data_IF_898533190285
#
_entry.id   IF_898533190285
#
_cell.length_a   1.000
_cell.length_b   1.000
_cell.length_c   1.000
_cell.angle_alpha   90.00
_cell.angle_beta   90.00
_cell.angle_gamma   90.00
#
_symmetry.space_group_name_H-M   'P 1'
#
loop_
_entity.id
_entity.type
_entity.pdbx_description
1 polymer ?
#
# COMPACT_ATOMS: atom_id res chain seq x y z
N UNK A 1 7.54 -4.18 9.11
CA UNK A 1 7.65 -4.79 7.93
C UNK A 1 7.16 -4.30 6.37
N UNK A 2 8.07 -4.77 5.41
CA UNK A 2 7.72 -4.36 3.95
C UNK A 2 7.42 -4.95 3.22
N UNK A 3 6.05 -4.78 2.18
CA UNK A 3 5.81 -5.75 1.52
C UNK A 3 5.94 -5.67 0.30
N UNK A 4 6.80 -4.36 -0.04
CA UNK A 4 7.59 -4.08 -1.34
C UNK A 4 8.20 -5.39 -2.05
N UNK A 5 8.58 -6.84 -1.59
CA UNK A 5 8.78 -7.67 -1.76
C UNK A 5 7.77 -8.84 -2.62
N UNK A 6 6.24 -8.49 -2.33
CA UNK A 6 5.21 -9.67 -2.46
C UNK A 6 4.45 -9.01 -3.30
N UNK A 7 4.41 -7.44 -3.27
CA UNK A 7 3.97 -6.77 -4.17
C UNK A 7 4.66 -6.41 -5.81
N UNK A 8 5.50 -7.12 -5.90
CA UNK A 8 6.17 -6.76 -7.34
C UNK A 8 7.11 -5.67 -7.25
N UNK A 9 7.26 -4.94 -6.11
CA UNK A 9 7.97 -3.75 -5.69
C UNK A 9 7.38 -2.36 -6.10
N UNK A 10 5.78 -2.26 -5.75
CA UNK A 10 4.99 -1.41 -5.70
C UNK A 10 4.29 -1.37 -4.24
N UNK A 11 4.64 -0.33 -3.42
CA UNK A 11 4.12 0.25 -2.18
C UNK A 11 2.71 0.56 -2.57
N UNK A 12 1.82 -0.86 -1.99
CA UNK A 12 0.20 -0.23 -1.57
C UNK A 12 -0.06 0.65 -0.31
N UNK A 13 0.97 0.91 0.09
CA UNK A 13 0.26 2.25 1.93
C UNK A 13 0.59 3.34 1.00
N UNK A 14 2.05 3.71 0.21
CA UNK A 14 2.07 4.77 -0.53
C UNK A 14 0.97 5.23 -2.02
N UNK A 15 1.22 4.04 -2.96
CA UNK A 15 0.25 4.54 -4.14
C UNK A 15 -1.31 4.40 -3.82
N UNK A 16 -1.65 3.64 -3.21
CA UNK A 16 -3.27 4.19 -2.62
C UNK A 16 -3.61 4.86 -1.69
N UNK A 17 -4.79 5.57 -2.03
CA UNK A 17 -5.35 6.69 -1.49
C UNK A 17 -5.55 6.20 0.07
N UNK A 18 -5.76 5.11 0.51
CA UNK A 18 -6.46 4.76 1.64
C UNK A 18 -5.25 4.12 2.58
N UNK A 19 -3.87 4.12 1.63
CA UNK A 19 -2.99 3.04 2.42
C UNK A 19 -3.17 1.88 2.76
N UNK A 20 -3.80 1.49 2.44
CA UNK A 20 -4.42 -0.10 2.73
C UNK A 20 -3.31 -1.49 2.47
N UNK A 21 -2.93 -2.03 3.62
CA UNK A 21 -1.85 -3.23 2.91
C UNK A 21 -2.09 -4.38 3.00
N UNK A 22 -3.02 -4.94 3.42
CA UNK A 22 -3.56 -6.34 3.56
C UNK A 22 -4.71 -6.69 2.19
N UNK A 23 -4.64 -5.69 1.40
CA UNK A 23 -5.72 -6.34 0.11
C UNK A 23 -6.59 -4.70 -0.63
N UNK A 24 -6.97 -5.27 -1.41
CA UNK A 24 -7.64 -4.27 -2.29
C UNK A 24 -8.88 -3.35 -1.51
N UNK A 25 -8.81 -2.26 -1.75
CA UNK A 25 -9.87 -1.56 -0.87
C UNK A 25 -11.71 -1.75 -1.37
N UNK A 26 -11.53 -2.65 -2.65
CA UNK A 26 -12.73 -2.71 -3.61
C UNK A 26 -14.02 -1.74 -4.67
N UNK A 27 -13.13 -0.42 -4.28
CA UNK A 27 -13.51 1.39 -5.03
C UNK A 27 -12.39 1.26 -6.24
N UNK A 28 -11.83 0.42 -6.92
CA UNK A 28 -11.69 0.53 -8.10
C UNK A 28 -12.29 0.33 -9.34
N UNK A 29 -12.44 1.72 -10.23
CA UNK A 29 -13.10 1.57 -11.25
C UNK A 29 -12.50 1.44 -12.77
N UNK A 30 -12.22 0.62 -13.29
CA UNK A 30 -11.98 0.48 -14.64
C UNK A 30 -10.58 0.75 -14.73
N UNK A 31 -10.23 0.25 -13.58
CA UNK A 31 -8.23 0.57 -13.62
C UNK A 31 -7.77 1.81 -12.93
N UNK A 32 -8.46 2.66 -11.99
CA UNK A 32 -8.39 3.73 -11.51
C UNK A 32 -9.26 3.84 -10.30
N UNK A 33 -8.33 4.87 -9.42
CA UNK A 33 -8.89 5.03 -8.31
C UNK A 33 -10.83 5.44 -7.53
N UNK A 34 -11.70 5.13 -6.64
CA UNK A 34 -12.70 5.71 -6.35
C UNK A 34 -12.06 7.04 -6.10
N UNK A 35 -11.14 7.84 -5.52
CA UNK A 35 -11.07 9.10 -4.46
C UNK A 35 -10.64 9.88 -6.04
N UNK A 36 -9.86 9.30 -6.94
CA UNK A 36 -9.05 9.75 -8.32
C UNK A 36 -9.13 9.51 -9.50
N UNK A 37 -10.17 9.83 -10.18
CA UNK A 37 -9.99 9.57 -11.19
C UNK A 37 -8.69 9.26 -12.39
N UNK A 38 -7.79 10.12 -12.02
CA UNK A 38 -6.71 10.04 -12.44
C UNK A 38 -5.80 8.90 -12.43
N UNK A 39 -6.00 8.81 -11.19
CA UNK A 39 -4.68 8.00 -10.53
C UNK A 39 -5.36 6.88 -10.50
N UNK A 40 -4.40 5.93 -11.28
CA UNK A 40 -3.88 4.53 -11.12
C UNK A 40 -4.62 3.65 -10.11
N UNK A 41 -5.21 2.59 -9.93
CA UNK A 41 -5.57 1.95 -8.77
C UNK A 41 -3.81 0.89 -8.44
N UNK A 42 -3.48 1.36 -6.93
CA UNK A 42 -2.41 0.82 -6.76
C UNK A 42 -2.74 -0.94 -6.87
N UNK A 43 -3.41 -1.62 -6.29
CA UNK A 43 -3.93 -2.91 -6.63
C UNK A 43 -4.07 -3.97 -7.73
N UNK A 44 -4.16 -2.63 -9.00
CA UNK A 44 -4.23 -3.05 -10.43
C UNK A 44 -2.99 -3.25 -10.80
N UNK A 45 -2.45 -2.25 -10.10
CA UNK A 45 -0.83 -2.17 -10.84
C UNK A 45 0.03 -3.27 -10.13
N UNK A 46 -0.60 -3.78 -9.14
CA UNK A 46 0.16 -4.60 -8.12
C UNK A 46 -0.10 -6.28 -9.10
N UNK A 47 -1.63 -6.03 -9.52
CA UNK A 47 -1.69 -7.23 -9.62
C UNK A 47 -1.08 -7.11 -11.18
N UNK A 48 -1.63 -6.21 -12.03
CA UNK A 48 -0.69 -6.16 -13.51
C UNK A 48 0.86 -6.84 -13.14
N UNK A 49 1.34 -6.07 -12.24
CA UNK A 49 3.05 -6.67 -12.09
C UNK A 49 3.08 -8.22 -11.86
N UNK A 50 2.34 -8.39 -10.74
CA UNK A 50 2.69 -10.05 -10.27
C UNK A 50 2.28 -11.01 -11.42
N UNK A 51 1.26 -10.85 -12.01
CA UNK A 51 0.96 -11.23 -13.49
C UNK A 51 2.40 -11.36 -14.35
N UNK A 52 2.73 -10.71 -14.57
CA UNK A 52 3.83 -10.43 -15.63
C UNK A 52 5.02 -11.05 -14.71
N UNK A 53 5.52 -11.19 -13.50
CA UNK A 53 6.45 -11.93 -12.48
C UNK A 53 5.73 -13.54 -12.63
N UNK A 54 4.77 -14.15 -12.94
CA UNK A 54 4.11 -14.90 -12.47
C UNK A 54 3.76 -15.18 -11.18
N UNK A 55 3.80 -14.58 -10.06
CA UNK A 55 3.61 -14.71 -8.78
C UNK A 55 2.54 -14.30 -7.72
N UNK A 56 0.95 -14.25 -9.25
CA UNK A 56 -0.08 -14.24 -8.29
C UNK A 56 -0.68 -14.92 -7.01
N UNK A 57 0.25 -15.62 -6.88
CA UNK A 57 -0.11 -16.76 -5.38
C UNK A 57 0.31 -15.96 -4.61
N UNK A 58 1.05 -15.02 -4.22
CA UNK A 58 1.56 -13.57 -3.12
C UNK A 58 0.17 -12.97 -2.61
N UNK A 59 -0.71 -12.78 -3.88
CA UNK A 59 -2.17 -12.20 -3.72
C UNK A 59 -3.22 -12.86 -2.87
N UNK A 60 -2.82 -14.15 -2.56
CA UNK A 60 -3.84 -15.25 -1.58
C UNK A 60 -3.28 -15.58 -0.81
N UNK A 61 -2.28 -15.24 -0.57
CA UNK A 61 -1.75 -15.66 0.93
C UNK A 61 -2.13 -14.41 1.85
N UNK A 62 -3.14 -14.57 2.98
CA UNK A 62 -3.75 -14.28 3.78
C UNK A 62 -2.08 -13.92 4.82
N UNK A 63 -2.44 -12.34 5.47
CA UNK A 63 -0.78 -12.35 5.98
C UNK A 63 -1.52 -11.45 7.21
N UNK A 64 -1.19 -11.88 8.88
CA UNK A 64 -1.01 -10.77 9.70
C UNK A 64 -1.34 -9.73 9.77
N UNK A 65 -2.33 -8.77 10.61
CA UNK A 65 -2.00 -7.19 10.16
C UNK A 65 -1.14 -7.21 11.18
N UNK A 66 -0.81 -5.89 10.09
CA UNK A 66 1.51 -5.26 10.18
C UNK A 66 0.99 -4.79 12.18
N UNK A 67 2.03 -4.86 12.42
CA UNK A 67 1.93 -4.23 13.95
C UNK A 67 2.52 -3.19 13.74
N UNK A 68 1.91 -1.74 14.32
CA UNK A 68 2.34 -0.95 14.37
C UNK A 68 2.54 -0.20 15.48
N UNK A 69 2.97 -0.93 16.60
CA UNK A 69 3.69 -0.43 17.65
C UNK A 69 5.27 0.04 17.93
N UNK A 70 5.61 -0.36 16.66
CA UNK A 70 7.34 -0.48 16.68
C UNK A 70 6.98 0.54 15.51
N UNK A 71 6.46 1.88 15.67
CA UNK A 71 6.41 2.91 14.76
C UNK A 71 6.87 3.79 15.43
N UNK A 72 7.76 4.27 14.84
CA UNK A 72 8.49 5.36 15.45
C UNK A 72 7.87 6.78 14.88
N UNK A 73 7.20 7.58 15.25
CA UNK A 73 6.81 8.44 14.93
C UNK A 73 7.01 9.62 15.92
N UNK A 74 7.96 10.38 16.01
CA UNK A 74 7.85 12.15 16.56
C UNK A 74 6.53 12.34 15.90
N UNK A 75 5.16 12.10 16.41
CA UNK A 75 3.46 12.79 15.95
C UNK A 75 3.85 14.86 16.40
N UNK A 76 5.04 14.90 16.48
CA UNK A 76 4.97 16.51 17.09
C UNK A 76 6.74 16.57 17.51
N UNK A 77 7.22 17.50 16.24
CA UNK A 77 8.09 18.15 16.19
C UNK A 77 7.82 19.44 17.35
N UNK A 78 7.90 19.47 19.04
CA UNK A 78 8.00 20.30 19.57
C UNK A 78 9.09 21.40 19.05
N UNK A 79 8.86 22.92 18.48
CA UNK A 79 10.04 23.34 17.85
C UNK A 79 10.56 24.37 18.90
N UNK A 80 9.70 24.56 20.04
CA UNK A 80 9.90 25.10 21.61
C UNK A 80 11.28 24.91 22.35
N UNK A 81 12.19 24.52 22.00
CA UNK A 81 13.57 24.40 22.80
C UNK A 81 14.66 24.69 21.93
N UNK A 82 13.92 25.80 20.48
CA UNK A 82 15.07 26.19 20.13
C UNK A 82 14.91 27.98 19.68
N UNK A 83 15.21 28.69 21.24
CA UNK A 83 15.59 29.91 21.51
C UNK A 83 16.75 29.82 22.15
#
# INVERSE_FOLDING_TARGET
>A
ECVLNITGGICPVMRCAKGLLNGPCGGSDKGKCEVDKDKDCAWILIYNRLKELGMLENLKQSRPAKDYSKLNKPREVNLKGQE
#
